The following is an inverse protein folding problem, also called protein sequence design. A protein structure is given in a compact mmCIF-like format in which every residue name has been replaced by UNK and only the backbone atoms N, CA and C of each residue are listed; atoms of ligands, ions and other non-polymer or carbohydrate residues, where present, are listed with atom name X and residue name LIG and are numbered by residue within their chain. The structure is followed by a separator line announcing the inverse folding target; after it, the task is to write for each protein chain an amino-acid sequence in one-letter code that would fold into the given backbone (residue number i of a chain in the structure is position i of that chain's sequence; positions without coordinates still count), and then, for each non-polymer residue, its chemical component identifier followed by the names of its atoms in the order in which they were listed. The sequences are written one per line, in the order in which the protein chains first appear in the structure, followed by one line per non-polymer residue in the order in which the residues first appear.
data_IF_013976862839
#
_entry.id   IF_013976862839
#
_cell.length_a   1.000
_cell.length_b   1.000
_cell.length_c   1.000
_cell.angle_alpha   90.00
_cell.angle_beta   90.00
_cell.angle_gamma   90.00
#
_symmetry.space_group_name_H-M   'P 1'
#
loop_
_entity.id
_entity.type
_entity.pdbx_description
1 polymer ?
#
# COMPACT_ATOMS: atom_id res chain seq x y z
N UNK A 1 -11.16 26.47 28.47
CA UNK A 1 -11.99 25.71 27.16
C UNK A 1 -10.76 24.76 26.49
N UNK A 2 -11.14 23.55 26.70
CA UNK A 2 -10.81 22.51 26.41
C UNK A 2 -10.59 21.86 25.40
N UNK A 3 -9.53 21.82 24.14
CA UNK A 3 -9.59 21.57 22.95
C UNK A 3 -9.86 20.00 22.73
N UNK A 4 -10.49 18.60 22.52
CA UNK A 4 -10.83 17.60 22.40
C UNK A 4 -10.45 17.01 21.03
N UNK A 5 -9.19 16.72 20.62
CA UNK A 5 -8.98 16.13 19.50
C UNK A 5 -9.16 14.77 19.45
N UNK A 6 -10.18 14.33 18.80
CA UNK A 6 -10.12 12.74 18.33
C UNK A 6 -9.45 12.56 17.26
N UNK A 7 -8.25 12.04 17.31
CA UNK A 7 -7.61 11.02 16.37
C UNK A 7 -7.90 9.92 15.90
N UNK A 8 -8.77 9.57 14.83
CA UNK A 8 -8.74 8.26 14.16
C UNK A 8 -8.00 8.48 12.88
N UNK A 9 -7.06 7.89 12.98
CA UNK A 9 -6.46 8.19 11.38
C UNK A 9 -7.09 6.65 10.41
N UNK A 10 -7.85 7.11 9.59
CA UNK A 10 -8.41 6.30 8.44
C UNK A 10 -7.31 6.11 7.95
N UNK A 11 -6.16 5.37 8.07
CA UNK A 11 -5.03 5.07 7.14
C UNK A 11 -4.71 2.87 7.10
N UNK A 12 -3.89 3.20 5.83
CA UNK A 12 -3.51 1.58 6.13
C UNK A 12 -2.04 2.19 5.61
N UNK A 13 -1.06 1.34 5.94
CA UNK A 13 0.09 1.63 5.80
C UNK A 13 0.53 0.47 5.04
N UNK A 14 1.27 0.41 4.23
CA UNK A 14 2.12 -0.96 3.50
C UNK A 14 3.42 -0.73 3.18
N UNK A 15 4.31 -1.89 4.12
CA UNK A 15 5.43 -1.67 4.16
C UNK A 15 5.75 -2.71 3.52
N UNK A 16 6.67 -2.68 2.46
CA UNK A 16 7.16 -3.97 1.54
C UNK A 16 8.99 -3.57 1.40
N UNK A 17 9.45 -4.83 2.08
CA UNK A 17 10.66 -5.02 1.39
C UNK A 17 11.44 -4.38 -0.25
N UNK A 18 12.44 -3.49 0.53
CA UNK A 18 12.41 -2.95 -0.90
C UNK A 18 13.29 -3.65 -1.87
N UNK A 19 13.89 -4.80 -1.67
CA UNK A 19 14.48 -6.11 -2.35
C UNK A 19 13.88 -7.05 -2.91
N UNK A 20 11.97 -7.05 -2.31
CA UNK A 20 11.64 -8.46 -2.20
C UNK A 20 11.23 -8.79 -3.98
N UNK A 21 11.44 -9.77 -4.24
CA UNK A 21 11.40 -10.51 -6.06
C UNK A 21 9.66 -9.90 -6.08
N UNK A 22 8.71 -9.76 -5.32
CA UNK A 22 7.42 -9.49 -5.94
C UNK A 22 7.26 -7.88 -5.63
N UNK A 23 8.36 -7.18 -5.37
CA UNK A 23 7.97 -5.77 -4.85
C UNK A 23 6.61 -4.70 -5.92
N UNK A 24 6.74 -5.46 -7.32
CA UNK A 24 5.84 -5.14 -7.86
C UNK A 24 4.63 -5.46 -8.06
N UNK A 25 4.33 -6.69 -7.68
CA UNK A 25 3.21 -7.11 -7.54
C UNK A 25 2.42 -6.51 -6.59
N UNK A 26 3.39 -6.71 -5.37
CA UNK A 26 2.71 -5.96 -4.02
C UNK A 26 2.01 -4.59 -4.26
N UNK A 27 3.38 -3.41 -5.18
CA UNK A 27 2.90 -2.05 -5.45
C UNK A 27 1.65 -1.79 -6.16
N UNK A 28 1.51 -3.11 -7.20
CA UNK A 28 0.20 -2.97 -8.12
C UNK A 28 -0.81 -3.31 -7.38
N UNK A 29 -0.59 -3.99 -6.38
CA UNK A 29 -1.83 -4.20 -5.37
C UNK A 29 -2.15 -3.26 -4.55
N UNK A 30 -1.30 -2.65 -3.92
CA UNK A 30 -1.52 -1.59 -3.14
C UNK A 30 -2.31 -0.17 -4.21
N UNK A 31 -1.72 0.24 -5.46
CA UNK A 31 -2.37 0.79 -6.17
C UNK A 31 -4.54 0.47 -6.25
N UNK A 32 -4.33 -0.79 -6.65
CA UNK A 32 -5.79 -1.31 -6.45
C UNK A 32 -6.14 -0.87 -6.05
N UNK A 33 -5.90 -1.17 -4.08
CA UNK A 33 -6.37 -0.91 -3.11
C UNK A 33 -6.88 0.67 -3.23
N UNK A 34 -5.89 1.49 -3.45
CA UNK A 34 -6.03 2.54 -3.83
C UNK A 34 -7.11 3.36 -4.56
N UNK A 35 -7.24 2.76 -5.94
CA UNK A 35 -8.37 3.05 -6.97
C UNK A 35 -9.60 2.24 -6.13
N UNK A 36 -9.73 1.29 -5.55
CA UNK A 36 -11.35 0.34 -5.42
C UNK A 36 -11.42 1.44 -4.58
N UNK A 37 -11.27 1.51 -3.63
CA UNK A 37 -11.83 2.50 -2.31
C UNK A 37 -11.35 3.55 -2.00
N UNK A 38 -11.40 4.14 -3.41
CA UNK A 38 -11.09 5.77 -3.20
C UNK A 38 -10.39 6.53 -2.51
N UNK A 39 -8.84 5.82 -1.93
CA UNK A 39 -8.30 6.36 -0.86
C UNK A 39 -7.09 7.39 -1.87
N UNK A 40 -6.46 8.29 -0.59
CA UNK A 40 -6.16 9.46 -1.43
C UNK A 40 -4.41 8.48 -0.70
N UNK A 41 -3.49 8.97 -1.40
CA UNK A 41 -1.96 8.73 -0.90
C UNK A 41 -1.30 10.20 -0.47
N UNK A 42 -1.47 9.57 1.33
CA UNK A 42 -0.48 10.62 2.30
C UNK A 42 0.96 10.61 1.79
N UNK A 43 1.24 9.50 1.85
CA UNK A 43 3.15 9.12 1.82
C UNK A 43 3.47 8.06 0.98
N UNK A 44 4.44 8.14 0.02
CA UNK A 44 5.23 7.78 -0.50
C UNK A 44 6.78 7.65 -0.55
N UNK A 45 7.19 6.84 0.40
CA UNK A 45 8.60 7.22 0.41
C UNK A 45 9.45 5.32 0.39
N UNK A 46 10.95 5.62 1.36
CA UNK A 46 11.52 4.43 1.41
C UNK A 46 12.17 5.07 2.68
N UNK A 47 12.31 3.48 3.35
CA UNK A 47 13.37 4.06 4.97
C UNK A 47 14.03 3.23 5.46
N UNK A 48 14.90 3.10 5.92
CA UNK A 48 15.83 2.13 6.35
C UNK A 48 15.91 2.32 8.44
N UNK A 49 15.82 1.12 8.97
CA UNK A 49 16.53 1.61 10.12
C UNK A 49 17.38 0.92 10.36
N UNK A 50 18.06 1.15 11.35
CA UNK A 50 19.48 0.42 11.97
C UNK A 50 19.34 -0.89 12.00
N UNK A 51 20.44 -1.45 11.35
CA UNK A 51 20.51 -2.79 11.43
C UNK A 51 19.45 -3.70 10.67
N UNK A 52 18.12 -3.01 9.80
CA UNK A 52 17.29 -3.57 8.82
C UNK A 52 17.46 -3.47 7.73
N UNK A 53 16.77 -4.52 6.84
CA UNK A 53 16.90 -4.17 5.01
C UNK A 53 16.34 -2.96 4.73
N UNK A 54 16.24 -2.43 3.92
CA UNK A 54 15.48 -1.21 3.63
C UNK A 54 13.88 -1.42 2.90
N UNK A 55 13.20 -0.75 3.07
CA UNK A 55 11.61 -0.88 3.02
C UNK A 55 10.84 0.18 2.14
N UNK A 56 9.99 0.36 1.10
CA UNK A 56 9.41 0.98 0.68
C UNK A 56 7.94 1.37 1.37
N UNK A 57 7.76 2.12 2.13
CA UNK A 57 6.30 2.38 2.64
C UNK A 57 5.38 3.58 1.77
N UNK A 58 4.00 2.55 1.49
CA UNK A 58 2.83 3.52 0.82
C UNK A 58 1.63 3.52 1.97
N UNK A 59 1.47 4.77 2.56
CA UNK A 59 0.36 5.34 3.26
C UNK A 59 -0.48 5.96 2.28
N UNK A 60 -2.12 5.19 2.78
CA UNK A 60 -3.07 5.52 1.84
C UNK A 60 -4.12 5.80 3.07
N UNK A 61 -5.01 6.87 3.22
CA UNK A 61 -5.79 7.40 3.72
C UNK A 61 -7.32 7.66 3.03
N UNK A 62 -8.64 7.14 3.90
CA UNK A 62 -9.40 6.31 3.54
C UNK A 62 -10.79 7.62 4.11
N UNK A 63 -11.76 8.07 3.01
CA UNK A 63 -12.98 8.58 3.11
C UNK A 63 -13.51 8.83 4.53
N UNK A 64 -13.85 7.58 5.00
CA UNK A 64 -14.56 7.18 6.10
C UNK A 64 -13.88 5.65 6.78
N UNK A 65 -14.29 5.48 7.72
CA UNK A 65 -14.36 3.78 8.32
C UNK A 65 -14.90 2.98 7.73
N UNK A 66 -15.85 2.91 6.72
CA UNK A 66 -16.32 1.88 5.94
C UNK A 66 -15.48 1.49 4.77
N UNK A 67 -14.66 2.47 3.95
CA UNK A 67 -13.44 2.45 3.14
C UNK A 67 -12.66 1.95 4.02
N UNK A 68 -12.44 2.14 4.80
CA UNK A 68 -11.61 1.41 5.39
C UNK A 68 -11.15 0.17 6.06
N UNK A 69 -12.80 -0.29 6.69
CA UNK A 69 -12.87 -1.73 7.03
C UNK A 69 -13.22 -2.17 5.77
N UNK A 70 -13.69 -2.23 4.89
CA UNK A 70 -13.60 -2.77 3.17
C UNK A 70 -12.44 -2.70 2.58
N UNK A 71 -11.42 -1.77 2.84
CA UNK A 71 -9.96 -2.00 2.49
C UNK A 71 -9.34 -3.02 2.92
N UNK A 72 -9.38 -3.04 4.23
CA UNK A 72 -9.44 -3.66 5.58
C UNK A 72 -9.10 -5.58 4.93
N UNK A 73 -10.52 -5.67 5.03
CA UNK A 73 -11.14 -6.90 4.30
C UNK A 73 -10.62 -7.54 3.62
N UNK A 74 -10.13 -6.00 2.37
CA UNK A 74 -9.92 -7.02 0.90
C UNK A 74 -8.83 -7.41 1.11
N UNK A 75 -8.30 -6.72 1.75
CA UNK A 75 -6.39 -6.77 2.10
C UNK A 75 -6.49 -8.42 2.55
N UNK A 76 -7.08 -8.82 3.71
CA UNK A 76 -7.26 -10.21 4.20
C UNK A 76 -7.41 -11.19 3.41
N UNK A 77 -8.41 -10.61 2.55
CA UNK A 77 -8.74 -11.75 1.33
C UNK A 77 -7.72 -11.92 0.46
N UNK A 78 -7.24 -11.22 0.07
CA UNK A 78 -6.34 -10.94 -0.92
C UNK A 78 -4.72 -11.23 -1.15
N UNK A 79 -4.47 -10.64 0.54
CA UNK A 79 -2.94 -11.24 1.29
C UNK A 79 -2.63 -12.86 1.91
N UNK A 80 -1.84 -13.54 1.35
CA UNK A 80 -1.57 -14.55 2.37
C UNK A 80 -0.87 -14.12 3.89
N UNK A 81 -0.66 -15.03 4.78
CA UNK A 81 -0.14 -14.73 5.97
C UNK A 81 1.65 -14.14 5.70
N UNK A 82 2.01 -14.22 4.71
CA UNK A 82 3.13 -13.80 4.82
C UNK A 82 3.43 -11.97 3.53
N UNK A 83 2.03 -11.54 3.22
CA UNK A 83 1.93 -10.67 2.51
C UNK A 83 1.74 -11.47 1.08
N UNK A 84 2.37 -11.80 0.55
CA UNK A 84 2.31 -12.11 -0.67
C UNK A 84 0.87 -12.36 -1.51
N UNK A 85 0.45 -11.34 -2.43
CA UNK A 85 -0.35 -11.82 -3.17
C UNK A 85 -1.10 -12.86 -3.73
N UNK A 86 -2.47 -13.55 -3.00
CA UNK A 86 -2.23 -14.72 -3.78
C UNK A 86 -2.77 -14.87 -5.14
N UNK A 87 -2.45 -16.06 -5.43
CA UNK A 87 -2.11 -16.20 -7.21
C UNK A 87 -3.57 -15.81 -7.48
N UNK A 88 -5.12 -16.28 -7.16
CA UNK A 88 -6.11 -15.84 -7.85
C UNK A 88 -6.34 -14.44 -7.94
N UNK A 89 -5.22 -13.61 -7.39
CA UNK A 89 -5.56 -12.21 -7.24
C UNK A 89 -4.81 -11.35 -8.91
N UNK A 90 -3.58 -12.48 -9.03
CA UNK A 90 -3.01 -12.04 -10.23
C UNK A 90 -3.71 -11.76 -11.77
N UNK A 91 -4.57 -12.56 -11.97
CA UNK A 91 -5.31 -12.45 -13.33
C UNK A 91 -5.94 -10.50 -13.23
N UNK A 92 -6.25 -10.16 -11.89
CA UNK A 92 -7.05 -8.66 -11.59
C UNK A 92 -6.06 -7.86 -11.68
N UNK A 93 -4.75 -8.17 -10.87
CA UNK A 93 -3.61 -7.13 -10.98
C UNK A 93 -2.94 -6.70 -12.50
N UNK A 94 -2.84 -8.12 -13.07
CA UNK A 94 -2.81 -7.48 -14.94
C UNK A 94 -3.89 -6.84 -15.32
N UNK A 95 -4.55 -6.83 -15.26
CA UNK A 95 -5.87 -6.15 -15.91
C UNK A 95 -5.81 -4.76 -15.22
N UNK A 96 -5.18 -4.48 -14.22
CA UNK A 96 -6.06 -3.02 -13.70
C UNK A 96 -4.58 -2.50 -13.81
N UNK A 97 -3.29 -3.11 -13.93
CA UNK A 97 -2.07 -1.90 -13.63
C UNK A 97 -1.48 -3.06 -15.13
N UNK A 98 -1.66 -3.12 -16.51
CA UNK A 98 -0.86 -3.58 -17.33
C UNK A 98 0.28 -3.77 -17.20
N UNK A 99 1.26 -4.23 -17.60
CA UNK A 99 2.70 -4.23 -17.47
C UNK A 99 3.03 -3.43 -16.23
N UNK A 100 2.47 -2.98 -15.12
CA UNK A 100 2.72 -2.54 -13.64
C UNK A 100 3.55 -1.70 -13.88
N UNK A 101 3.26 -0.56 -14.56
CA UNK A 101 3.63 0.93 -15.11
C UNK A 101 3.59 1.83 -14.08
N UNK A 102 2.14 1.58 -13.44
CA UNK A 102 1.23 2.01 -11.99
C UNK A 102 2.42 1.74 -11.01
N UNK A 103 2.66 0.35 -10.59
CA UNK A 103 3.78 0.11 -9.89
C UNK A 103 5.08 0.69 -9.86
N UNK A 104 5.61 0.14 -10.81
CA UNK A 104 6.87 1.10 -11.32
C UNK A 104 6.63 2.66 -10.99
N UNK A 105 5.79 3.52 -11.49
CA UNK A 105 6.04 4.85 -11.03
C UNK A 105 6.04 5.13 -9.29
N UNK A 106 4.84 4.01 -8.56
CA UNK A 106 5.22 4.03 -7.20
C UNK A 106 6.42 4.11 -6.55
N UNK A 107 6.88 2.88 -7.53
CA UNK A 107 7.99 2.56 -7.01
C UNK A 107 9.53 3.45 -7.08
N UNK A 108 9.60 3.67 -8.23
CA UNK A 108 10.43 5.45 -8.66
C UNK A 108 9.89 6.52 -7.43
N UNK A 109 8.83 6.54 -7.41
CA UNK A 109 8.72 7.87 -6.33
C UNK A 109 8.95 7.24 -5.09
N UNK A 110 8.72 6.57 -4.71
CA UNK A 110 9.01 5.33 -3.26
C UNK A 110 10.62 5.85 -2.93
N UNK A 111 11.29 5.68 -4.01
CA UNK A 111 12.89 5.60 -3.72
C UNK A 111 13.28 6.68 -4.11
N UNK A 112 12.61 7.66 -5.02
CA UNK A 112 13.68 9.12 -4.74
C UNK A 112 13.21 9.75 -3.50
N UNK A 113 11.91 9.45 -2.60
CA UNK A 113 11.84 10.10 -1.73
C UNK A 113 12.34 9.30 -0.29
N UNK A 114 13.06 9.84 0.63
CA UNK A 114 13.95 8.73 1.64
C UNK A 114 13.38 9.56 2.78
N UNK A 115 12.91 8.99 3.57
CA UNK A 115 12.22 8.97 4.70
C UNK A 115 12.97 8.79 5.83
#
# INVERSE_FOLDING_TARGET
MDVQQKFSELELVFTIAKDDPSLLDKLSFVHLVKMKFDANEKQVGWFKAEGNDPYVQVKLSFADWSALSNAHSHCSQFLDDSGAVTSTYHGALHQADPYGKMAEGLKLRALANRQ
#
